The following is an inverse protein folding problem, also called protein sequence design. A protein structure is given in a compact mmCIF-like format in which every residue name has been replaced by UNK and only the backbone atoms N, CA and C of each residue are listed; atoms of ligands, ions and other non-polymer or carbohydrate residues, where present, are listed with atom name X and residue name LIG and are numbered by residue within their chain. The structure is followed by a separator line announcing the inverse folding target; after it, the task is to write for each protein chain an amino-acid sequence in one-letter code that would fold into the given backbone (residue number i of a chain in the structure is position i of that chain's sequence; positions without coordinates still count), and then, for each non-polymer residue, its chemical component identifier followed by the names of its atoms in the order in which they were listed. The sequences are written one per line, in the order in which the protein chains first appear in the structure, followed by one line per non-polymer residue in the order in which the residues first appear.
data_IF_360528457160
#
_entry.id   IF_360528457160
#
_cell.length_a   1.000
_cell.length_b   1.000
_cell.length_c   1.000
_cell.angle_alpha   90.00
_cell.angle_beta   90.00
_cell.angle_gamma   90.00
#
_symmetry.space_group_name_H-M   'P 1'
#
loop_
_entity.id
_entity.type
_entity.pdbx_description
1 polymer ?
#
# COMPACT_ATOMS: atom_id res chain seq x y z
N UNK A 1 -5.77 -7.03 -10.85
CA UNK A 1 -5.80 -5.41 -10.62
C UNK A 1 -5.47 -5.01 -9.67
N UNK A 2 -4.84 -4.10 -9.36
CA UNK A 2 -4.50 -2.75 -8.29
C UNK A 2 -4.28 -1.63 -8.73
N UNK A 3 -4.13 -0.67 -7.57
CA UNK A 3 -4.53 0.58 -7.76
C UNK A 3 -3.37 0.98 -7.26
N UNK A 4 -2.60 2.26 -6.97
CA UNK A 4 -1.10 2.55 -6.85
C UNK A 4 -1.54 4.37 -6.56
N UNK A 5 -1.37 4.76 -5.53
CA UNK A 5 -1.99 5.92 -5.21
C UNK A 5 -0.75 6.65 -3.99
N UNK A 6 -0.08 7.91 -4.65
CA UNK A 6 0.57 8.73 -4.29
C UNK A 6 0.45 9.24 -2.85
N UNK A 7 0.95 8.95 -1.38
CA UNK A 7 0.82 9.59 -0.58
C UNK A 7 1.69 10.73 -0.19
N UNK A 8 0.78 11.98 -1.11
CA UNK A 8 1.27 13.23 -1.06
C UNK A 8 1.71 14.16 0.49
N UNK A 9 1.27 13.67 1.37
CA UNK A 9 0.99 14.25 3.15
C UNK A 9 2.02 13.72 3.80
N UNK A 10 3.16 13.30 2.81
CA UNK A 10 4.87 12.54 3.79
C UNK A 10 5.90 13.94 3.37
N UNK A 11 6.81 13.57 4.06
CA UNK A 11 7.93 14.70 4.42
C UNK A 11 8.26 14.79 2.92
N UNK A 12 8.72 15.37 2.17
CA UNK A 12 9.08 15.90 0.69
C UNK A 12 10.39 15.48 0.18
N UNK A 13 11.22 14.15 0.87
CA UNK A 13 12.41 13.94 0.92
C UNK A 13 12.52 11.90 0.21
N UNK A 14 11.35 11.74 0.28
CA UNK A 14 10.80 10.33 -0.23
C UNK A 14 9.61 10.03 -0.67
N UNK A 15 9.50 9.90 -2.17
CA UNK A 15 8.09 9.13 -2.65
C UNK A 15 7.70 8.15 -2.04
N UNK A 16 6.67 8.67 -1.04
CA UNK A 16 5.84 7.03 -0.69
C UNK A 16 4.68 7.11 -1.48
N UNK A 17 4.07 5.48 -1.69
CA UNK A 17 2.83 4.90 -2.68
C UNK A 17 2.40 4.16 -1.50
N UNK A 18 1.36 3.95 -2.07
CA UNK A 18 -0.08 3.15 -1.11
C UNK A 18 -0.09 1.87 -2.42
N UNK A 19 0.04 0.81 -2.29
CA UNK A 19 -0.74 -0.30 -3.39
C UNK A 19 -1.61 -1.13 -2.76
N UNK A 20 -2.91 -0.93 -3.64
CA UNK A 20 -4.25 -1.69 -2.69
C UNK A 20 -4.58 -2.75 -3.94
N UNK A 21 -4.26 -4.26 -3.44
CA UNK A 21 -4.46 -4.80 -4.32
C UNK A 21 -5.02 -6.40 -3.31
N UNK A 22 -5.15 -6.96 -4.36
CA UNK A 22 -5.45 -8.75 -4.39
C UNK A 22 -4.35 -9.45 -3.98
N UNK A 23 -4.41 -10.42 -2.84
CA UNK A 23 -4.05 -11.74 -2.89
C UNK A 23 -3.93 -12.53 -3.88
N UNK A 24 -3.35 -13.45 -3.91
CA UNK A 24 -3.71 -14.97 -4.56
C UNK A 24 -4.97 -15.75 -4.08
N UNK A 25 -5.05 -15.64 -2.83
CA UNK A 25 -6.05 -15.83 -2.23
C UNK A 25 -7.45 -14.74 -1.86
N UNK A 26 -7.65 -14.07 -3.10
CA UNK A 26 -8.89 -13.10 -2.99
C UNK A 26 -8.49 -11.94 -2.06
N UNK A 27 -7.70 -12.24 -1.00
CA UNK A 27 -7.88 -11.23 0.34
C UNK A 27 -6.93 -9.54 -0.17
N UNK A 28 -7.86 -9.41 0.18
CA UNK A 28 -7.41 -7.40 0.11
C UNK A 28 -6.05 -7.27 0.38
N UNK A 29 -4.83 -6.47 0.12
CA UNK A 29 -3.87 -5.88 0.56
C UNK A 29 -3.35 -4.40 0.15
N UNK A 30 -2.99 -3.50 1.42
CA UNK A 30 -2.60 -2.54 1.41
C UNK A 30 -0.99 -2.58 1.64
N UNK A 31 -0.02 -2.08 1.04
CA UNK A 31 1.24 -2.20 0.83
C UNK A 31 2.04 -0.66 0.63
N UNK A 32 2.41 -0.34 1.70
CA UNK A 32 3.21 0.95 1.74
C UNK A 32 4.80 0.97 0.90
N UNK A 33 5.22 1.70 0.04
CA UNK A 33 6.12 1.66 -0.29
C UNK A 33 6.82 2.64 -0.44
N UNK A 34 8.27 2.74 -0.93
CA UNK A 34 9.24 3.77 -1.54
C UNK A 34 9.60 3.20 -2.66
N UNK A 35 9.51 4.06 -3.59
CA UNK A 35 10.06 3.79 -5.31
C UNK A 35 11.10 4.93 -4.90
N UNK A 36 12.51 3.77 -5.17
CA UNK A 36 13.68 4.54 -5.57
C UNK A 36 13.79 3.98 -7.19
N UNK A 37 15.35 4.76 -7.74
CA UNK A 37 15.32 4.83 -9.05
C UNK A 37 15.76 3.28 -9.32
N UNK A 38 16.32 1.94 -8.70
CA UNK A 38 16.73 1.00 -8.96
C UNK A 38 16.33 -0.27 -7.72
N UNK A 39 15.02 0.47 -6.84
CA UNK A 39 14.46 -0.79 -5.66
C UNK A 39 13.20 0.17 -4.86
N UNK A 40 12.53 -1.06 -4.41
CA UNK A 40 11.35 -0.62 -3.90
C UNK A 40 11.99 -1.11 -2.68
N UNK A 41 11.28 -0.09 -1.76
CA UNK A 41 11.92 -0.53 0.14
C UNK A 41 9.88 -0.65 0.35
N UNK A 42 9.77 -1.77 1.01
CA UNK A 42 8.39 -2.13 1.46
C UNK A 42 8.43 -1.08 2.89
N UNK A 43 7.84 -0.43 3.59
CA UNK A 43 7.73 0.16 4.66
C UNK A 43 6.98 -0.58 5.21
N UNK A 44 5.68 -0.65 5.31
CA UNK A 44 4.30 -1.88 5.70
C UNK A 44 3.66 -2.77 4.85
N UNK A 45 3.39 -4.19 5.17
CA UNK A 45 2.34 -4.84 3.82
C UNK A 45 1.44 -4.99 5.60
N UNK A 46 0.27 -5.03 4.91
CA UNK A 46 -0.92 -5.39 5.78
C UNK A 46 -1.94 -5.92 5.28
N UNK A 47 -2.23 -7.19 5.29
CA UNK A 47 -3.63 -8.30 4.85
C UNK A 47 -4.56 -7.26 5.45
N UNK A 48 -5.57 -7.06 4.71
CA UNK A 48 -6.94 -6.75 5.16
C UNK A 48 -7.48 -7.43 6.42
N UNK A 49 -7.82 -7.22 7.62
CA UNK A 49 -8.36 -7.99 8.47
C UNK A 49 -9.74 -7.51 8.89
N UNK A 50 -10.48 -7.38 7.82
CA UNK A 50 -12.05 -7.01 7.97
C UNK A 50 -12.39 -6.24 9.37
N UNK A 51 -12.28 -5.01 9.19
CA UNK A 51 -13.32 -4.54 9.83
C UNK A 51 -14.53 -4.16 9.01
N UNK A 52 -15.40 -4.67 9.31
CA UNK A 52 -16.72 -4.90 9.10
C UNK A 52 -17.51 -4.25 10.35
N UNK A 53 -17.51 -2.64 10.68
CA UNK A 53 -18.86 -2.02 11.03
C UNK A 53 -20.24 -2.05 10.71
N UNK A 54 -20.48 -3.29 10.32
CA UNK A 54 -21.70 -2.68 9.98
C UNK A 54 -22.81 -2.22 10.91
N UNK A 55 -23.31 -0.70 11.18
CA UNK A 55 -23.98 0.02 11.82
C UNK A 55 -25.15 0.77 11.35
#
# INVERSE_FOLDING_TARGET
MSITIEDSLHSDNENRFILIGKSINHKTLVVVHLEKLDSIRIISAKKESKLYEES
#
